data_IF_864692614433
#
_entry.id   IF_864692614433
#
_cell.length_a   1.000
_cell.length_b   1.000
_cell.length_c   1.000
_cell.angle_alpha   90.00
_cell.angle_beta   90.00
_cell.angle_gamma   90.00
#
_symmetry.space_group_name_H-M   'P 1'
#
loop_
_entity.id
_entity.type
_entity.pdbx_description
1 polymer ?
#
# COMPACT_ATOMS: atom_id res chain seq x y z
N UNK A 1 -18.00 32.00 10.48
CA UNK A 1 -17.76 30.09 10.88
C UNK A 1 -16.68 29.88 10.17
N UNK A 2 -15.81 29.35 10.84
CA UNK A 2 -14.44 28.92 10.78
C UNK A 2 -14.64 27.22 10.12
N UNK A 3 -14.10 27.33 8.93
CA UNK A 3 -14.15 26.17 8.06
C UNK A 3 -13.70 25.09 8.95
N UNK A 4 -14.13 23.84 8.93
CA UNK A 4 -13.60 22.99 9.84
C UNK A 4 -12.19 22.41 9.04
N UNK A 5 -11.20 22.63 9.48
CA UNK A 5 -9.41 22.35 9.09
C UNK A 5 -9.38 21.22 9.04
N UNK A 6 -9.73 20.38 7.74
CA UNK A 6 -9.31 18.33 7.73
C UNK A 6 -7.58 18.91 7.71
N UNK A 7 -7.35 18.03 8.79
CA UNK A 7 -6.01 18.04 8.73
C UNK A 7 -5.82 15.99 8.16
N UNK A 8 -4.49 15.95 7.65
CA UNK A 8 -4.13 14.93 7.05
C UNK A 8 -3.69 13.81 8.26
N UNK A 9 -4.52 12.63 8.15
CA UNK A 9 -4.84 11.86 9.54
C UNK A 9 -4.29 10.33 8.59
N UNK A 10 -3.95 9.66 9.36
CA UNK A 10 -3.33 8.27 9.19
C UNK A 10 -4.20 7.23 8.23
N UNK A 11 -5.71 7.60 8.36
CA UNK A 11 -7.06 6.83 8.40
C UNK A 11 -7.73 7.26 7.22
N UNK A 12 -7.29 8.76 7.06
CA UNK A 12 -7.43 8.76 5.23
C UNK A 12 -6.25 8.47 4.61
N UNK A 13 -4.67 8.60 4.81
CA UNK A 13 -4.26 7.85 3.88
C UNK A 13 -4.00 6.21 3.73
N UNK A 14 -4.22 5.60 4.74
CA UNK A 14 -4.70 4.11 4.52
C UNK A 14 -5.79 4.05 3.46
N UNK A 15 -6.83 4.79 3.81
CA UNK A 15 -8.46 4.54 3.16
C UNK A 15 -8.00 5.00 1.32
N UNK A 16 -6.79 5.86 1.04
CA UNK A 16 -6.60 5.91 -0.22
C UNK A 16 -5.91 5.52 -0.68
N UNK A 17 -4.81 4.93 0.18
CA UNK A 17 -3.83 3.34 -0.35
C UNK A 17 -4.65 2.37 -0.76
N UNK A 18 -5.25 2.07 0.28
CA UNK A 18 -6.52 1.08 -0.21
C UNK A 18 -7.11 1.02 -1.33
N UNK A 19 -7.84 2.45 -2.34
CA UNK A 19 -8.57 2.65 -2.41
C UNK A 19 -7.94 2.47 -3.98
N UNK A 20 -6.46 3.39 -4.06
CA UNK A 20 -5.71 3.30 -5.18
C UNK A 20 -5.06 1.70 -5.96
N UNK A 21 -4.79 1.16 -4.31
CA UNK A 21 -4.56 -0.09 -4.48
C UNK A 21 -5.99 -1.35 -5.51
N UNK A 22 -7.07 -1.24 -5.21
CA UNK A 22 -8.22 -1.70 -5.83
C UNK A 22 -8.47 -0.91 -7.22
N UNK A 23 -7.73 -0.22 -7.86
CA UNK A 23 -7.60 0.18 -9.66
C UNK A 23 -7.10 -0.90 -10.41
N UNK A 24 -5.92 -1.22 -9.64
CA UNK A 24 -4.98 -2.15 -10.14
C UNK A 24 -5.49 -3.36 -10.34
N UNK A 25 -6.56 -4.23 -9.17
CA UNK A 25 -7.00 -5.10 -9.24
C UNK A 25 -8.34 -6.09 -9.87
N UNK A 26 -8.39 -7.07 -9.63
CA UNK A 26 -9.55 -7.55 -10.37
C UNK A 26 -10.13 -8.47 -9.41
N UNK A 27 -11.63 -8.39 -9.38
CA UNK A 27 -12.72 -8.94 -8.48
C UNK A 27 -13.55 -9.77 -9.47
N UNK A 28 -13.86 -10.84 -8.61
CA UNK A 28 -15.30 -11.53 -8.81
C UNK A 28 -16.63 -10.54 -8.80
N UNK A 29 -16.76 -9.87 -7.65
CA UNK A 29 -17.77 -9.16 -7.24
C UNK A 29 -17.09 -7.60 -6.50
N UNK A 30 -18.08 -6.83 -6.72
CA UNK A 30 -17.61 -5.69 -5.53
C UNK A 30 -17.86 -5.58 -4.56
N UNK A 31 -18.82 -6.69 -4.53
CA UNK A 31 -18.59 -7.12 -2.34
C UNK A 31 -17.58 -7.68 -1.68
N UNK A 32 -15.99 -8.02 -2.61
CA UNK A 32 -15.26 -8.48 -2.65
C UNK A 32 -13.95 -7.41 -2.35
N UNK A 33 -14.32 -6.24 -2.95
CA UNK A 33 -13.18 -5.16 -2.83
C UNK A 33 -13.05 -4.54 -1.49
N UNK A 34 -12.94 -5.13 -0.51
CA UNK A 34 -12.70 -4.40 0.90
C UNK A 34 -12.57 -5.89 1.56
N UNK A 35 -11.17 -5.96 2.36
CA UNK A 35 -10.78 -6.99 3.46
C UNK A 35 -11.46 -6.85 4.85
N UNK A 36 -11.57 -7.49 5.26
CA UNK A 36 -12.03 -8.12 6.98
C UNK A 36 -10.66 -7.74 7.92
N UNK A 37 -9.87 -8.84 7.27
CA UNK A 37 -8.56 -9.20 8.10
C UNK A 37 -7.37 -9.44 6.65
N UNK A 38 -5.89 -8.66 6.87
CA UNK A 38 -4.89 -8.84 6.32
C UNK A 38 -4.13 -10.57 7.08
N UNK A 39 -4.50 -11.58 6.54
CA UNK A 39 -3.22 -12.64 7.41
C UNK A 39 -2.22 -12.13 7.26
N UNK A 40 -1.64 -12.29 8.11
CA UNK A 40 0.22 -11.57 8.11
C UNK A 40 0.96 -12.41 8.94
N UNK A 41 1.69 -13.68 8.36
CA UNK A 41 2.38 -14.20 8.80
C UNK A 41 3.44 -14.59 7.58
N UNK A 42 4.49 -13.89 7.35
CA UNK A 42 5.62 -13.86 6.47
C UNK A 42 4.85 -14.24 4.72
N UNK A 43 6.10 -12.81 4.34
CA UNK A 43 5.31 -12.79 2.53
C UNK A 43 5.83 -13.98 1.91
N UNK A 44 6.07 -15.13 2.31
CA UNK A 44 5.64 -16.22 1.42
C UNK A 44 4.72 -17.22 1.68
N UNK A 45 4.03 -17.29 1.31
CA UNK A 45 2.55 -18.10 0.88
C UNK A 45 1.68 -18.44 2.33
N UNK A 46 0.47 -17.75 2.68
CA UNK A 46 -0.17 -18.46 3.88
C UNK A 46 -0.78 -19.32 3.16
N UNK A 47 -0.41 -20.81 3.52
CA UNK A 47 -1.60 -21.67 3.27
C UNK A 47 -2.97 -21.24 4.30
N UNK A 48 -4.08 -21.13 3.92
CA UNK A 48 -5.02 -20.74 4.58
C UNK A 48 -5.58 -21.75 5.14
N UNK A 49 -5.07 -22.68 5.49
CA UNK A 49 -5.16 -23.79 6.41
C UNK A 49 -4.04 -23.61 7.79
N UNK A 50 -3.78 -22.03 7.71
CA UNK A 50 -3.28 -21.78 9.39
C UNK A 50 -4.11 -20.74 9.75
N UNK A 51 -5.47 -20.32 9.54
CA UNK A 51 -6.09 -19.60 10.09
C UNK A 51 -6.36 -19.90 11.41
N UNK A 52 -6.36 -19.50 12.55
CA UNK A 52 -6.55 -19.85 13.78
C UNK A 52 -8.01 -19.30 13.99
N UNK A 53 -8.29 -19.67 15.08
CA UNK A 53 -10.22 -19.04 15.11
C UNK A 53 -10.12 -17.83 16.27
N UNK A 54 -8.95 -17.32 16.24
CA UNK A 54 -8.67 -15.35 16.91
C UNK A 54 -8.67 -14.58 15.19
N UNK A 55 -7.74 -15.27 14.22
CA UNK A 55 -8.34 -14.79 12.91
C UNK A 55 -9.73 -14.53 12.77
N UNK A 56 -10.41 -15.33 12.75
CA UNK A 56 -11.49 -15.41 12.36
C UNK A 56 -12.64 -14.63 13.28
N UNK A 57 -12.07 -14.72 14.08
CA UNK A 57 -12.98 -13.60 15.12
C UNK A 57 -12.45 -12.26 15.17
N UNK A 58 -11.51 -11.83 15.29
CA UNK A 58 -10.94 -10.87 14.84
C UNK A 58 -11.48 -10.29 13.71
N UNK A 59 -11.55 -10.97 12.20
CA UNK A 59 -12.27 -10.46 10.94
C UNK A 59 -13.78 -10.44 11.50
N UNK A 60 -14.04 -10.88 11.83
CA UNK A 60 -15.79 -10.48 12.37
C UNK A 60 -15.92 -9.56 12.84
N UNK A 61 -14.87 -9.60 13.89
CA UNK A 61 -14.88 -8.29 14.70
C UNK A 61 -14.63 -7.17 14.01
N UNK A 62 -13.56 -7.01 12.87
CA UNK A 62 -13.46 -5.85 12.17
C UNK A 62 -14.54 -5.67 11.20
N UNK A 63 -15.69 -6.58 10.33
CA UNK A 63 -16.70 -6.07 9.47
C UNK A 63 -17.95 -5.84 10.26
N UNK A 64 -18.15 -6.30 11.48
CA UNK A 64 -19.17 -5.87 12.34
C UNK A 64 -18.93 -4.40 12.51
N UNK A 65 -17.39 -3.67 13.11
CA UNK A 65 -17.15 -2.78 13.46
C UNK A 65 -17.48 -1.71 12.25
N UNK A 66 -17.20 -2.06 10.73
CA UNK A 66 -17.43 -1.74 9.41
C UNK A 66 -18.98 -1.24 9.31
N UNK A 67 -19.34 -2.09 9.46
CA UNK A 67 -21.21 -2.20 8.94
C UNK A 67 -21.62 -1.75 9.88
N UNK A 68 -21.39 -1.19 10.94
CA UNK A 68 -21.91 -0.73 12.75
C UNK A 68 -22.44 1.09 12.10
N UNK A 69 -23.29 1.15 11.81
CA UNK A 69 -23.94 2.59 11.28
C UNK A 69 -23.86 3.35 13.25
N UNK A 70 -25.08 2.57 13.83
CA UNK A 70 -25.44 2.86 15.32
C UNK A 70 -24.42 2.21 16.08
N UNK A 71 -24.76 2.00 17.36
CA UNK A 71 -23.61 1.16 18.36
C UNK A 71 -24.83 0.37 18.82
N UNK A 72 -25.81 0.76 19.33
CA UNK A 72 -27.18 -0.05 19.55
C UNK A 72 -27.78 -1.26 18.61
N UNK A 73 -27.05 -0.89 17.60
CA UNK A 73 -28.03 -2.38 16.39
C UNK A 73 -27.11 -2.90 16.48
N UNK A 74 -26.98 -4.50 16.77
CA UNK A 74 -26.48 -5.76 16.35
C UNK A 74 -26.87 -5.70 14.90
N UNK A 75 -25.54 -5.64 14.23
CA UNK A 75 -25.01 -6.07 12.67
C UNK A 75 -24.79 -7.49 13.03
N UNK A 76 -25.59 -8.64 12.27
CA UNK A 76 -25.09 -10.09 12.26
C UNK A 76 -24.12 -10.19 10.80
N UNK A 77 -22.85 -11.21 10.79
CA UNK A 77 -22.33 -10.98 9.84
C UNK A 77 -22.09 -12.43 9.34
N UNK A 78 -22.60 -12.91 8.33
CA UNK A 78 -22.33 -14.48 7.59
C UNK A 78 -20.83 -14.38 7.83
N UNK A 79 -19.91 -15.58 8.59
CA UNK A 79 -18.72 -16.02 8.57
C UNK A 79 -18.59 -16.64 7.02
N UNK A 80 -19.06 -16.99 6.21
CA UNK A 80 -18.98 -17.11 4.91
C UNK A 80 -18.67 -16.21 3.92
N UNK A 81 -18.71 -14.83 4.13
CA UNK A 81 -18.81 -13.46 3.27
C UNK A 81 -17.48 -12.73 4.01
N UNK A 82 -16.89 -13.19 5.19
CA UNK A 82 -15.57 -12.84 5.67
C UNK A 82 -14.41 -12.91 4.44
N UNK A 83 -13.58 -11.72 4.27
CA UNK A 83 -12.66 -11.55 3.04
C UNK A 83 -11.57 -11.50 3.78
N UNK A 84 -10.85 -12.55 3.44
CA UNK A 84 -9.09 -12.71 4.16
C UNK A 84 -8.24 -12.09 2.93
N UNK A 85 -7.96 -11.22 3.22
CA UNK A 85 -6.32 -10.76 2.47
C UNK A 85 -5.03 -11.61 2.83
N UNK A 86 -4.36 -12.14 1.56
CA UNK A 86 -3.47 -12.68 2.21
C UNK A 86 -2.32 -12.01 0.88
N UNK A 87 -1.08 -11.58 1.16
CA UNK A 87 0.17 -11.87 -0.02
C UNK A 87 0.35 -12.96 -0.25
N UNK A 88 0.58 -12.53 -1.46
CA UNK A 88 0.93 -14.06 -2.63
C UNK A 88 1.55 -13.79 -3.60
N UNK A 89 2.49 -14.14 -4.06
CA UNK A 89 3.36 -14.07 -5.67
C UNK A 89 2.53 -14.77 -6.76
N UNK A 90 1.87 -15.60 -6.59
CA UNK A 90 2.17 -16.71 -7.19
C UNK A 90 1.11 -16.57 -8.75
N UNK A 91 0.47 -15.71 -8.54
CA UNK A 91 -0.06 -14.90 -9.93
C UNK A 91 0.88 -13.70 -10.47
N UNK A 92 1.52 -13.74 -9.80
CA UNK A 92 3.35 -12.64 -10.61
C UNK A 92 3.71 -13.40 -11.51
N UNK A 93 3.80 -13.12 -12.82
CA UNK A 93 4.90 -13.83 -13.18
C UNK A 93 6.55 -13.70 -13.38
N UNK A 94 7.10 -15.06 -13.01
CA UNK A 94 8.95 -15.18 -12.91
C UNK A 94 9.59 -13.95 -13.95
N UNK A 95 10.32 -13.64 -13.84
CA UNK A 95 11.40 -12.64 -14.06
C UNK A 95 13.10 -13.11 -14.16
N UNK A 96 13.15 -14.03 -14.28
CA UNK A 96 14.84 -14.53 -14.25
C UNK A 96 15.44 -13.62 -14.78
N UNK A 97 16.56 -12.78 -13.77
CA UNK A 97 17.64 -11.82 -14.44
C UNK A 97 17.59 -10.72 -14.31
N UNK A 98 16.17 -10.36 -13.52
CA UNK A 98 15.97 -9.09 -13.00
C UNK A 98 16.87 -8.57 -12.00
N UNK A 99 17.50 -9.23 -11.17
CA UNK A 99 18.26 -9.19 -10.20
C UNK A 99 19.57 -10.26 -10.26
N UNK A 100 20.84 -9.57 -10.11
CA UNK A 100 21.78 -10.23 -9.90
C UNK A 100 21.91 -11.06 -8.72
N UNK A 101 21.28 -10.81 -7.68
CA UNK A 101 21.71 -12.13 -6.86
C UNK A 101 20.24 -12.03 -5.52
N UNK A 102 19.04 -12.85 -6.32
CA UNK A 102 17.88 -12.22 -5.83
C UNK A 102 17.74 -13.24 -3.95
N UNK A 103 17.47 -12.60 -2.99
CA UNK A 103 17.38 -13.01 -1.99
C UNK A 103 16.03 -13.23 -1.28
N UNK A 104 14.60 -12.86 -1.95
CA UNK A 104 13.23 -12.74 -1.83
C UNK A 104 12.41 -13.30 -2.50
N UNK A 105 11.46 -14.18 -2.67
CA UNK A 105 10.25 -14.33 -3.19
C UNK A 105 10.57 -13.39 -4.89
N UNK A 106 9.91 -11.88 -3.76
CA UNK A 106 9.50 -10.89 -4.71
C UNK A 106 10.56 -10.34 -6.21
N UNK A 107 12.18 -10.85 -5.67
CA UNK A 107 13.34 -10.77 -6.41
C UNK A 107 13.07 -11.78 -7.92
N UNK A 108 12.50 -12.83 -7.76
CA UNK A 108 12.29 -14.15 -9.18
C UNK A 108 11.35 -13.17 -10.17
N UNK A 109 10.00 -12.40 -9.17
CA UNK A 109 9.15 -12.10 -9.59
C UNK A 109 9.01 -10.99 -10.26
N UNK A 110 8.17 -10.51 -11.74
CA UNK A 110 8.18 -9.44 -12.19
C UNK A 110 7.99 -8.28 -10.95
N UNK A 111 8.43 -6.97 -11.76
CA UNK A 111 7.62 -5.86 -10.74
C UNK A 111 6.96 -5.50 -11.06
N UNK A 112 6.14 -4.77 -9.41
CA UNK A 112 5.02 -4.64 -9.19
C UNK A 112 4.85 -3.29 -8.12
N UNK A 113 4.18 -2.88 -8.44
CA UNK A 113 3.67 -0.92 -7.60
C UNK A 113 3.45 -1.63 -6.34
N UNK A 114 2.88 -2.34 -5.65
CA UNK A 114 2.76 -2.94 -4.43
C UNK A 114 2.97 -4.35 -3.76
N UNK A 115 3.62 -4.71 -2.86
CA UNK A 115 3.17 -6.20 -2.42
C UNK A 115 1.81 -6.85 -3.17
N UNK A 116 1.73 -7.94 -3.84
CA UNK A 116 0.76 -8.83 -4.57
C UNK A 116 0.32 -9.48 -3.44
N UNK A 117 -1.27 -9.05 -3.45
CA UNK A 117 -2.22 -10.62 -2.84
C UNK A 117 -3.80 -10.89 -3.46
N UNK A 118 -4.14 -11.96 -2.81
CA UNK A 118 -5.28 -12.30 -3.07
C UNK A 118 -6.23 -12.12 -2.03
N UNK A 119 -7.90 -12.30 -2.49
CA UNK A 119 -8.62 -12.22 -1.53
C UNK A 119 -9.10 -13.49 -1.51
N UNK A 120 -9.46 -14.11 -0.42
CA UNK A 120 -9.50 -15.92 0.10
C UNK A 120 -11.27 -15.26 0.45
N UNK A 121 -12.46 -16.49 0.40
CA UNK A 121 -13.40 -16.62 1.04
C UNK A 121 -13.79 -17.30 1.22
N UNK A 122 -14.76 -18.29 2.26
CA UNK A 122 -14.60 -19.62 2.56
C UNK A 122 -15.83 -19.86 1.53
N UNK A 123 -15.60 -20.84 0.89
CA UNK A 123 -16.72 -22.12 0.14
C UNK A 123 -17.23 -23.10 0.89
N UNK A 124 -18.40 -23.51 1.31
CA UNK A 124 -19.08 -24.11 2.45
C UNK A 124 -19.45 -25.74 1.30
N UNK A 125 -19.13 -24.97 0.04
CA UNK A 125 -19.87 -26.22 -0.40
C UNK A 125 -18.36 -27.42 -1.55
N UNK A 126 -17.14 -26.71 -1.41
CA UNK A 126 -15.90 -27.33 -1.51
C UNK A 126 -15.26 -27.78 -0.70
N UNK A 127 -15.96 -27.22 0.59
CA UNK A 127 -14.79 -27.29 2.20
C UNK A 127 -13.61 -26.69 2.08
N UNK A 128 -13.60 -25.50 1.50
CA UNK A 128 -12.03 -24.98 0.86
C UNK A 128 -12.48 -23.83 1.10
N UNK A 129 -10.89 -22.71 0.74
CA UNK A 129 -11.23 -20.99 0.51
C UNK A 129 -11.14 -21.24 -0.94
N UNK A 130 -11.78 -19.98 -1.49
CA UNK A 130 -11.80 -19.68 -2.74
C UNK A 130 -11.60 -17.99 -3.29
N UNK A 131 -10.70 -17.75 -4.47
CA UNK A 131 -9.91 -17.02 -4.73
C UNK A 131 -11.68 -16.18 -5.22
N UNK A 132 -11.78 -15.04 -4.62
CA UNK A 132 -12.55 -14.10 -5.09
C UNK A 132 -12.13 -12.24 -5.76
N UNK A 133 -10.72 -12.59 -5.27
CA UNK A 133 -9.67 -11.03 -5.93
C UNK A 133 -8.30 -11.11 -5.88
N UNK A 134 -8.01 -10.60 -6.79
CA UNK A 134 -6.36 -10.47 -6.90
C UNK A 134 -6.11 -8.99 -7.45
N UNK A 135 -4.41 -9.06 -6.90
CA UNK A 135 -3.99 -7.57 -7.45
C UNK A 135 -3.05 -8.13 -8.68
N UNK A 136 -2.79 -6.80 -9.36
CA UNK A 136 -2.09 -6.15 -10.49
C UNK A 136 -2.63 -7.05 -11.59
N UNK A 137 -3.76 -7.52 -12.10
CA UNK A 137 -4.66 -8.20 -12.92
C UNK A 137 -5.96 -7.22 -13.76
N UNK A 138 -5.59 -7.15 -14.60
CA UNK A 138 -6.66 -6.85 -16.09
C UNK A 138 -7.28 -7.60 -16.79
N UNK A 139 -9.06 -7.60 -16.22
CA UNK A 139 -9.82 -8.70 -16.76
C UNK A 139 -11.03 -8.73 -15.68
N UNK A 140 -11.20 -10.30 -15.93
CA UNK A 140 -12.01 -10.96 -15.16
C UNK A 140 -11.19 -12.05 -14.73
N UNK A 141 -11.18 -12.90 -13.50
CA UNK A 141 -10.09 -13.54 -12.86
C UNK A 141 -9.91 -14.28 -13.56
N UNK A 142 -10.92 -14.94 -14.01
CA UNK A 142 -10.66 -16.19 -14.98
C UNK A 142 -10.04 -16.05 -15.97
N UNK A 143 -10.40 -15.12 -17.21
CA UNK A 143 -9.65 -14.54 -18.27
C UNK A 143 -9.22 -13.52 -18.57
N UNK A 144 -8.69 -13.04 -17.49
CA UNK A 144 -7.59 -11.53 -17.33
C UNK A 144 -5.89 -12.03 -17.17
N UNK A 145 -5.30 -10.99 -17.34
CA UNK A 145 -3.79 -10.99 -17.29
C UNK A 145 -3.45 -10.26 -16.38
N UNK A 146 -2.57 -10.73 -16.27
CA UNK A 146 -1.01 -9.76 -14.98
C UNK A 146 -0.87 -8.86 -15.93
N UNK A 147 -1.22 -7.51 -14.77
CA UNK A 147 -0.74 -5.93 -15.48
C UNK A 147 -0.68 -4.88 -14.48
N UNK A 148 0.67 -4.26 -14.61
CA UNK A 148 0.99 -3.16 -13.35
C UNK A 148 0.60 -1.61 -14.05
N UNK A 149 -0.14 -1.31 -15.21
CA UNK A 149 -0.15 -0.04 -15.69
C UNK A 149 -1.25 0.33 -15.36
N UNK A 150 -2.41 -0.86 -15.59
CA UNK A 150 -3.94 -0.36 -16.10
C UNK A 150 -4.43 0.32 -15.18
N UNK A 151 -3.80 0.20 -13.40
CA UNK A 151 -4.72 1.11 -12.32
C UNK A 151 -3.52 2.87 -12.31
N UNK A 152 -4.56 3.21 -11.48
CA UNK A 152 -3.61 4.79 -11.25
C UNK A 152 -4.03 4.99 -9.37
N UNK A 153 -2.92 5.57 -8.79
CA UNK A 153 -2.98 6.22 -7.40
C UNK A 153 -4.24 7.18 -7.84
N UNK A 154 -5.19 7.29 -6.40
CA UNK A 154 -6.33 8.64 -6.54
C UNK A 154 -5.52 9.62 -6.83
N UNK A 155 -6.02 10.45 -6.79
CA UNK A 155 -5.99 12.26 -7.06
C UNK A 155 -5.72 12.59 -5.57
N UNK A 156 -6.73 12.05 -4.84
CA UNK A 156 -6.80 12.62 -3.52
C UNK A 156 -5.03 12.21 -2.09
N UNK A 157 -5.08 10.55 -2.57
CA UNK A 157 -3.68 10.43 -2.40
C UNK A 157 -2.12 11.11 -2.82
N UNK A 158 -2.44 11.24 -3.96
CA UNK A 158 -1.31 12.41 -5.03
C UNK A 158 -1.46 13.75 -4.27
N UNK A 159 -2.19 14.59 -3.82
CA UNK A 159 -2.70 15.30 -3.20
C UNK A 159 -2.18 15.45 -1.50
N UNK A 160 -2.48 14.38 -1.16
CA UNK A 160 -2.19 14.01 -0.30
C UNK A 160 -0.71 14.11 -0.20
N UNK A 161 0.49 13.12 -0.63
CA UNK A 161 1.93 13.20 -0.81
C UNK A 161 2.26 14.70 -1.43
N UNK A 162 1.82 15.46 -1.53
CA UNK A 162 2.18 16.63 -2.50
C UNK A 162 2.13 17.81 -1.00
N UNK A 163 0.94 18.05 -0.36
CA UNK A 163 0.60 18.54 0.86
C UNK A 163 1.68 18.10 1.96
N UNK A 164 2.14 16.95 2.30
CA UNK A 164 3.33 16.12 3.27
C UNK A 164 4.92 16.78 2.87
N UNK A 165 5.02 17.01 1.00
CA UNK A 165 6.10 16.96 1.05
C UNK A 165 6.31 18.78 1.03
N UNK A 166 5.19 19.44 0.90
CA UNK A 166 5.57 21.01 0.94
C UNK A 166 5.46 21.42 2.13
N UNK A 167 5.00 20.69 3.17
CA UNK A 167 4.97 21.05 4.52
C UNK A 167 6.12 20.63 5.39
N UNK A 168 6.59 19.67 4.80
CA UNK A 168 7.77 19.20 5.34
C UNK A 168 9.23 19.96 4.81
N UNK A 169 9.11 20.91 3.59
CA UNK A 169 9.95 21.66 3.35
C UNK A 169 10.04 23.08 3.87
N UNK A 170 8.95 23.37 4.64
CA UNK A 170 9.07 24.35 5.48
C UNK A 170 9.80 24.50 7.09
N UNK A 171 10.40 23.16 7.23
CA UNK A 171 10.84 23.11 8.57
C UNK A 171 12.31 24.16 8.79
N UNK A 172 12.66 24.43 10.06
CA UNK A 172 13.47 25.31 9.70
C UNK A 172 14.49 24.98 9.25
N UNK A 173 15.06 23.75 9.14
CA UNK A 173 16.72 23.32 8.46
C UNK A 173 16.48 23.41 7.03
N UNK A 174 15.26 23.23 6.18
CA UNK A 174 15.12 23.40 4.64
C UNK A 174 14.78 24.41 4.25
N UNK A 175 13.78 25.19 4.98
CA UNK A 175 13.17 26.39 4.90
C UNK A 175 14.33 27.58 4.24
N UNK A 176 13.95 28.36 3.09
CA UNK A 176 15.26 29.25 2.22
C UNK A 176 16.37 28.70 1.84
N UNK A 177 16.42 26.76 2.05
CA UNK A 177 17.63 26.82 1.28
C UNK A 177 17.55 26.78 -0.08
N UNK A 178 18.76 26.65 -1.01
CA UNK A 178 18.67 27.52 -2.55
C UNK A 178 18.22 26.07 -2.80
N UNK A 179 18.09 24.64 -3.01
CA UNK A 179 17.66 23.81 -3.66
C UNK A 179 16.86 22.91 -3.13
N UNK A 180 15.88 23.87 -1.92
CA UNK A 180 14.90 22.90 -1.89
C UNK A 180 13.74 22.96 -2.36
N UNK A 181 13.22 23.13 -3.64
CA UNK A 181 12.67 22.98 -5.14
C UNK A 181 12.94 21.48 -5.59
N UNK A 182 14.13 21.68 -5.95
CA UNK A 182 14.91 20.13 -6.43
C UNK A 182 14.45 19.04 -4.89
N UNK A 183 14.53 19.25 -3.73
CA UNK A 183 14.28 18.44 -2.57
C UNK A 183 13.18 18.12 -2.67
N UNK A 184 12.24 19.28 -3.34
CA UNK A 184 10.82 18.67 -2.82
C UNK A 184 10.45 17.89 -4.32
N UNK A 185 11.08 18.04 -4.95
CA UNK A 185 10.42 17.25 -6.44
C UNK A 185 11.06 15.89 -6.63
N UNK A 186 12.46 15.90 -5.98
CA UNK A 186 12.71 14.39 -5.91
C UNK A 186 12.27 13.68 -4.81
N UNK A 187 11.82 14.46 -3.55
CA UNK A 187 10.93 13.77 -2.44
C UNK A 187 9.65 13.12 -2.83
N UNK A 188 8.61 13.82 -3.60
CA UNK A 188 7.82 13.40 -4.37
C UNK A 188 7.71 12.67 -5.46
N UNK A 189 8.46 12.63 -6.25
CA UNK A 189 8.96 11.08 -7.05
C UNK A 189 9.24 10.43 -6.01
N UNK A 190 10.22 10.28 -5.21
CA UNK A 190 9.75 9.42 -4.49
C UNK A 190 9.21 8.66 -4.18
N UNK A 191 8.06 9.60 -3.37
CA UNK A 191 6.58 8.96 -2.50
C UNK A 191 5.84 8.67 -3.79
N UNK A 192 5.87 8.94 -4.59
CA UNK A 192 4.46 8.21 -6.40
C UNK A 192 5.47 6.97 -6.70
N UNK A 193 6.26 6.34 -6.14
CA UNK A 193 7.24 5.00 -6.37
C UNK A 193 6.77 4.14 -5.54
N UNK A 194 6.78 4.72 -3.85
CA UNK A 194 6.64 4.52 -2.31
C UNK A 194 5.31 4.30 -2.33
N UNK A 195 4.62 5.15 -2.48
CA UNK A 195 3.50 5.34 -1.54
C UNK A 195 2.22 3.72 -1.49
N UNK A 196 2.14 3.69 -2.49
CA UNK A 196 1.29 2.07 -2.41
C UNK A 196 2.16 1.15 -2.35
N UNK A 197 3.31 0.87 -2.07
CA UNK A 197 4.53 0.22 -0.92
C UNK A 197 4.58 -0.08 0.58
N UNK A 198 3.49 0.78 1.15
CA UNK A 198 3.40 0.79 2.46
C UNK A 198 2.71 -0.42 3.31
N UNK A 199 3.00 -1.41 4.55
CA UNK A 199 2.69 -2.58 4.29
C UNK A 199 1.68 -2.15 5.49
N UNK A 200 0.29 -2.02 5.78
CA UNK A 200 -0.62 -1.82 6.32
C UNK A 200 -0.72 -3.19 7.78
N UNK A 201 -0.35 -4.30 7.25
CA UNK A 201 -0.37 -5.31 8.21
C UNK A 201 0.59 -5.25 9.33
N UNK A 202 1.50 -4.40 8.98
CA UNK A 202 2.97 -3.76 10.19
C UNK A 202 2.26 -2.95 11.09
N UNK A 203 2.08 -1.56 10.42
CA UNK A 203 1.69 -0.39 10.45
C UNK A 203 0.11 0.30 9.94
N UNK A 204 0.09 1.05 11.19
CA UNK A 204 -1.37 1.97 10.93
C UNK A 204 -0.81 3.67 10.35
N UNK A 205 0.38 3.37 10.45
CA UNK A 205 1.03 4.90 10.45
C UNK A 205 1.83 5.15 9.86
N UNK A 206 1.19 5.37 8.10
CA UNK A 206 1.54 5.59 6.64
C UNK A 206 2.12 7.16 6.95
N UNK A 207 1.80 8.44 7.87
CA UNK A 207 2.32 9.25 7.77
C UNK A 207 4.05 9.52 8.41
N UNK A 208 4.06 8.83 9.05
CA UNK A 208 5.39 8.46 9.60
C UNK A 208 6.31 7.40 8.30
N UNK A 209 5.50 6.35 7.78
CA UNK A 209 6.55 5.80 6.41
C UNK A 209 6.66 6.99 5.30
N UNK A 210 6.07 7.99 5.48
CA UNK A 210 6.12 8.90 4.11
C UNK A 210 7.06 9.94 4.28
N UNK A 211 6.70 10.36 5.83
CA UNK A 211 7.72 11.46 6.17
C UNK A 211 9.21 11.26 6.38
N UNK A 212 9.66 9.62 6.60
CA UNK A 212 10.72 8.91 6.77
C UNK A 212 11.42 9.00 5.17
N UNK A 213 10.36 8.45 4.14
CA UNK A 213 10.76 8.48 2.63
C UNK A 213 11.40 10.55 2.43
N UNK A 214 10.27 10.63 2.76
CA UNK A 214 11.17 12.85 2.58
C UNK A 214 12.44 13.03 3.51
N UNK A 215 12.92 12.45 4.52
CA UNK A 215 13.88 12.90 5.22
C UNK A 215 14.88 12.64 4.65
N UNK A 216 14.76 11.20 4.17
CA UNK A 216 15.86 10.45 3.10
C UNK A 216 16.21 11.22 1.94
N UNK A 217 15.13 11.47 1.35
CA UNK A 217 15.00 11.89 0.08
C UNK A 217 15.92 13.16 -0.17
N UNK A 218 15.45 14.07 0.97
CA UNK A 218 15.66 15.53 0.93
C UNK A 218 17.54 15.30 1.55
N UNK A 219 18.32 14.57 2.70
CA UNK A 219 19.14 14.29 2.92
C UNK A 219 20.02 13.94 1.53
N UNK A 220 19.59 12.98 0.80
CA UNK A 220 20.07 12.47 -0.07
C UNK A 220 20.54 14.02 -1.31
N UNK A 221 19.40 14.29 -1.53
CA UNK A 221 19.81 15.84 -2.57
C UNK A 221 20.83 16.69 -1.75
N UNK A 222 20.87 16.67 -0.28
CA UNK A 222 21.80 17.99 0.46
C UNK A 222 23.05 16.91 0.15
N UNK A 223 23.18 15.68 0.26
CA UNK A 223 24.73 15.19 0.34
C UNK A 223 25.29 15.22 -1.04
N UNK A 224 24.43 14.85 -2.41
CA UNK A 224 25.23 15.20 -3.62
C UNK A 224 25.36 16.45 -3.70
N UNK A 225 24.56 17.55 -3.66
CA UNK A 225 25.28 18.71 -3.65
C UNK A 225 26.61 19.07 -2.52
N UNK A 226 26.93 18.79 -1.71
CA UNK A 226 27.71 18.53 -0.67
C UNK A 226 28.85 18.65 -1.23
N UNK A 227 28.96 17.33 -1.99
CA UNK A 227 29.85 16.29 -2.56
C UNK A 227 30.24 16.72 -4.10
N UNK A 228 29.07 17.75 -4.72
CA UNK A 228 30.10 18.42 -5.75
C UNK A 228 30.93 19.64 -5.48
N UNK A 229 29.74 20.26 -4.03
CA UNK A 229 31.03 21.98 -3.64
C UNK A 229 32.39 21.37 -3.26
N UNK A 230 32.35 20.54 -2.44
CA UNK A 230 33.70 20.15 -2.09
C UNK A 230 34.68 19.57 -3.12
N UNK A 231 34.06 19.35 -4.56
CA UNK A 231 35.13 18.44 -5.65
C UNK A 231 35.25 20.08 -6.33
N UNK A 232 34.28 20.71 -6.24
CA UNK A 232 35.13 22.23 -6.72
C UNK A 232 35.69 22.78 -5.79
N UNK A 233 35.74 23.10 -5.35
CA UNK A 233 36.54 23.91 -3.94
C UNK A 233 38.05 23.25 -4.00
N UNK A 234 37.76 21.67 -4.07
CA UNK A 234 39.60 20.87 -4.01
C UNK A 234 40.20 21.64 -5.48
N UNK A 235 39.40 21.62 -6.92
CA UNK A 235 39.85 22.23 -7.79
C UNK A 235 40.36 23.18 -7.87
N UNK A 236 39.73 24.02 -7.28
CA UNK A 236 40.33 25.90 -7.18
C UNK A 236 41.46 26.45 -6.47
#
# INVERSE_FOLDING_TARGET
MAAKRNYLNNKDILKQIHLSKQTYSAYTHDKFKDYDLIVAEHINVIDIDELTEEHKQEAITNRKKRLEIDKDVEVEVDPNDIVYRVYDFSHIPLEPGRKNKPKTIADHHAKVNFPPWKHLVWNPNKNRYKEVARSHWKGTISTGKFCVDHGYMTDELANMCMKLTERYATRSNWRGYTYVDEMRSQALLQLSQISLQFDESKSQNPFAYYTAAITNSFTRVLNVEKRSQNIRDDLL
#
